data_IF_359610357714
#
_entry.id   IF_359610357714
#
_cell.length_a   1.000
_cell.length_b   1.000
_cell.length_c   1.000
_cell.angle_alpha   90.00
_cell.angle_beta   90.00
_cell.angle_gamma   90.00
#
_symmetry.space_group_name_H-M   'P 1'
#
loop_
_entity.id
_entity.type
_entity.pdbx_description
1 polymer ?
#
# COMPACT_ATOMS: atom_id res chain seq x y z
N UNK A 1 -29.47 -8.06 -11.28
CA UNK A 1 -30.11 -7.03 -12.14
C UNK A 1 -30.96 -5.67 -11.90
N UNK A 2 -29.67 -4.81 -11.74
CA UNK A 2 -29.99 -3.53 -11.19
C UNK A 2 -28.56 -2.89 -11.85
N UNK A 3 -28.18 -3.02 -12.77
CA UNK A 3 -27.05 -2.13 -12.88
C UNK A 3 -27.04 -2.13 -14.58
N UNK A 4 -27.66 -1.57 -15.13
CA UNK A 4 -28.11 -1.34 -16.69
C UNK A 4 -28.68 -0.03 -16.44
N UNK A 5 -29.43 0.90 -16.05
CA UNK A 5 -30.02 1.39 -15.76
C UNK A 5 -29.91 3.16 -15.68
N UNK A 6 -28.82 3.17 -14.82
CA UNK A 6 -27.85 4.22 -14.50
C UNK A 6 -26.88 5.21 -15.52
N UNK A 7 -26.89 4.39 -16.90
CA UNK A 7 -26.13 4.62 -18.06
C UNK A 7 -26.49 5.85 -19.26
N UNK A 8 -27.81 5.23 -18.98
CA UNK A 8 -28.97 5.95 -19.87
C UNK A 8 -29.39 7.64 -19.40
N UNK A 9 -29.39 7.88 -18.42
CA UNK A 9 -29.40 9.44 -18.01
C UNK A 9 -28.67 10.43 -17.91
N UNK A 10 -27.35 10.28 -17.95
CA UNK A 10 -26.06 10.35 -17.90
C UNK A 10 -25.83 11.36 -19.28
N UNK A 11 -26.19 10.80 -20.45
CA UNK A 11 -25.90 11.00 -21.72
C UNK A 11 -27.24 12.06 -22.82
N UNK A 12 -28.38 11.62 -22.16
CA UNK A 12 -28.81 12.63 -22.73
C UNK A 12 -29.23 14.29 -22.00
N UNK A 13 -28.77 14.34 -20.76
CA UNK A 13 -28.54 15.81 -20.07
C UNK A 13 -27.74 16.88 -20.39
N UNK A 14 -26.60 16.25 -21.65
CA UNK A 14 -25.39 16.87 -21.65
C UNK A 14 -25.74 17.85 -22.79
N UNK A 15 -26.87 17.03 -24.01
CA UNK A 15 -26.31 17.56 -25.55
C UNK A 15 -27.45 18.88 -25.50
N UNK A 16 -28.46 19.07 -24.64
CA UNK A 16 -29.18 20.27 -24.40
C UNK A 16 -29.05 21.85 -24.83
N UNK A 17 -27.73 22.20 -23.48
CA UNK A 17 -27.23 22.98 -22.82
C UNK A 17 -26.32 23.60 -24.13
N UNK A 18 -26.02 23.16 -25.06
CA UNK A 18 -24.96 23.70 -26.37
C UNK A 18 -26.28 24.05 -27.91
N UNK A 19 -26.99 24.19 -27.64
CA UNK A 19 -28.09 24.36 -29.25
C UNK A 19 -28.90 25.75 -28.90
N UNK A 20 -28.81 26.45 -27.36
CA UNK A 20 -29.56 27.49 -27.31
C UNK A 20 -29.74 28.90 -27.66
N UNK A 21 -28.51 28.87 -27.86
CA UNK A 21 -27.81 30.79 -27.76
C UNK A 21 -27.58 31.21 -29.22
N UNK A 22 -27.62 30.42 -30.56
CA UNK A 22 -27.19 31.14 -31.70
C UNK A 22 -28.60 31.50 -32.81
N UNK A 23 -29.59 31.52 -32.79
CA UNK A 23 -30.46 31.67 -33.52
C UNK A 23 -31.60 32.30 -32.95
N UNK A 24 -31.19 33.70 -33.27
CA UNK A 24 -32.28 34.83 -33.13
C UNK A 24 -31.89 36.04 -33.41
N UNK A 25 -32.52 36.55 -34.67
CA UNK A 25 -32.01 37.94 -35.07
C UNK A 25 -31.33 37.49 -35.95
N UNK A 26 -31.53 37.75 -37.48
CA UNK A 26 -32.89 38.24 -38.25
C UNK A 26 -32.82 38.32 -39.72
N UNK A 27 -34.04 37.65 -39.97
CA UNK A 27 -34.24 37.76 -41.76
C UNK A 27 -34.47 39.21 -42.18
N UNK A 28 -33.86 39.36 -43.68
CA UNK A 28 -34.13 39.94 -44.96
C UNK A 28 -33.95 41.08 -44.65
N UNK A 29 -33.72 41.92 -46.01
CA UNK A 29 -33.87 42.56 -47.31
C UNK A 29 -32.28 42.31 -47.88
N UNK A 30 -33.13 41.57 -49.58
CA UNK A 30 -32.26 42.30 -50.88
C UNK A 30 -32.07 43.20 -50.99
N UNK A 31 -30.69 44.10 -51.63
CA UNK A 31 -30.68 45.06 -53.11
C UNK A 31 -29.40 45.06 -53.52
N UNK A 32 -29.40 44.38 -55.00
CA UNK A 32 -28.76 45.50 -56.24
C UNK A 32 -27.27 45.71 -55.98
N UNK A 33 -26.34 45.80 -57.76
CA UNK A 33 -25.04 45.85 -57.65
C UNK A 33 -24.53 46.75 -58.02
N UNK A 34 -23.36 47.00 -57.82
CA UNK A 34 -22.19 47.97 -58.74
C UNK A 34 -21.73 49.36 -58.00
N UNK A 35 -20.36 49.90 -57.92
CA UNK A 35 -19.70 49.54 -58.05
C UNK A 35 -18.60 50.24 -56.81
N UNK A 36 -17.22 49.58 -57.06
CA UNK A 36 -16.13 50.47 -56.39
C UNK A 36 -15.90 51.60 -55.58
N UNK A 37 -15.09 51.82 -54.47
CA UNK A 37 -14.88 53.49 -54.32
C UNK A 37 -13.66 52.57 -53.46
N UNK A 38 -12.24 53.19 -54.00
CA UNK A 38 -11.36 53.19 -52.87
C UNK A 38 -11.12 53.62 -51.82
N UNK A 39 -10.98 53.08 -50.34
CA UNK A 39 -10.82 53.58 -49.25
C UNK A 39 -9.15 53.07 -49.06
N UNK A 40 -9.02 54.08 -48.67
CA UNK A 40 -7.30 54.14 -47.95
C UNK A 40 -6.76 53.43 -47.17
N UNK A 41 -5.93 52.50 -47.05
CA UNK A 41 -4.86 51.74 -45.92
C UNK A 41 -5.00 52.66 -44.34
N UNK A 42 -5.87 51.94 -43.04
CA UNK A 42 -5.90 52.04 -42.45
C UNK A 42 -4.66 50.70 -41.97
N UNK A 43 -3.55 50.91 -41.29
CA UNK A 43 -2.43 50.60 -40.95
C UNK A 43 -3.00 50.30 -39.67
N UNK A 44 -3.40 48.97 -39.45
CA UNK A 44 -3.52 48.58 -38.31
C UNK A 44 -2.46 48.30 -37.41
N UNK A 45 -2.15 48.48 -36.77
CA UNK A 45 -1.02 47.93 -35.92
C UNK A 45 -0.92 46.19 -35.98
N UNK A 46 -0.11 45.56 -35.99
CA UNK A 46 -0.25 44.12 -35.68
C UNK A 46 -0.63 43.90 -34.29
N UNK A 47 -1.29 42.75 -33.47
CA UNK A 47 -1.39 42.67 -32.19
C UNK A 47 -0.47 41.95 -31.99
N UNK A 48 0.15 42.58 -31.19
CA UNK A 48 1.08 42.27 -30.35
C UNK A 48 0.96 40.55 -29.69
N UNK A 49 1.32 39.71 -30.21
CA UNK A 49 1.34 38.55 -29.42
C UNK A 49 2.01 38.55 -28.23
N UNK A 50 1.14 38.46 -27.47
CA UNK A 50 2.26 37.95 -26.09
C UNK A 50 3.24 37.04 -26.19
N UNK A 51 4.24 36.54 -26.16
CA UNK A 51 5.28 35.78 -26.30
C UNK A 51 5.09 35.03 -25.45
N UNK A 52 5.08 33.86 -25.32
CA UNK A 52 4.71 33.10 -24.06
C UNK A 52 5.93 32.60 -23.76
N UNK A 53 5.69 33.41 -21.98
CA UNK A 53 7.42 33.06 -21.22
C UNK A 53 7.64 31.79 -21.10
N UNK A 54 9.08 31.15 -21.26
CA UNK A 54 9.35 30.17 -21.31
C UNK A 54 10.50 30.38 -20.13
N UNK A 55 10.19 29.10 -19.45
CA UNK A 55 11.40 28.24 -18.62
C UNK A 55 12.48 28.00 -18.72
N UNK A 56 13.35 27.84 -18.82
CA UNK A 56 14.36 27.03 -19.66
C UNK A 56 15.16 25.77 -18.41
N UNK A 57 14.75 25.26 -18.06
CA UNK A 57 14.70 24.44 -16.44
C UNK A 57 16.54 24.24 -16.34
N UNK A 58 17.01 24.26 -16.84
CA UNK A 58 18.77 23.87 -16.95
C UNK A 58 19.52 25.03 -16.47
N UNK A 59 18.86 26.43 -16.95
CA UNK A 59 19.28 27.67 -16.95
C UNK A 59 19.61 28.00 -15.60
N UNK A 60 21.13 28.70 -15.29
CA UNK A 60 21.16 28.97 -13.76
C UNK A 60 21.57 27.76 -12.93
N UNK A 61 21.84 26.10 -13.58
CA UNK A 61 22.27 25.70 -12.74
C UNK A 61 23.63 25.60 -12.84
N UNK A 62 24.35 25.83 -12.14
CA UNK A 62 25.80 24.90 -12.04
C UNK A 62 26.00 23.77 -12.79
N UNK A 63 26.30 23.41 -13.91
CA UNK A 63 26.54 22.04 -14.62
C UNK A 63 28.55 21.89 -14.33
N UNK A 64 29.01 22.91 -13.87
CA UNK A 64 30.46 21.95 -13.53
C UNK A 64 30.71 21.39 -12.30
N UNK A 65 29.64 21.56 -11.43
CA UNK A 65 29.46 21.04 -9.84
C UNK A 65 29.29 19.92 -9.66
N UNK A 66 29.67 19.12 -9.46
CA UNK A 66 29.15 17.69 -8.69
C UNK A 66 28.68 17.01 -9.88
N UNK A 67 28.09 15.85 -9.75
CA UNK A 67 27.49 14.71 -10.66
C UNK A 67 26.06 15.40 -10.61
N UNK A 68 25.52 15.67 -12.10
CA UNK A 68 24.03 15.79 -12.78
C UNK A 68 23.41 15.09 -12.91
N UNK A 69 22.18 14.16 -12.14
CA UNK A 69 21.68 13.44 -13.17
C UNK A 69 20.24 14.58 -13.29
N UNK A 70 19.99 13.92 -14.93
CA UNK A 70 18.53 14.77 -15.20
C UNK A 70 17.85 13.40 -14.89
N UNK A 71 16.59 13.59 -14.41
CA UNK A 71 15.40 12.53 -14.21
C UNK A 71 14.28 12.79 -15.31
N UNK A 72 14.14 12.27 -16.46
CA UNK A 72 12.56 12.65 -17.29
C UNK A 72 11.69 11.58 -17.10
N UNK A 73 10.57 12.33 -16.67
CA UNK A 73 9.19 11.33 -16.31
C UNK A 73 7.97 11.27 -17.79
N UNK A 74 7.13 10.64 -17.56
CA UNK A 74 5.91 10.91 -18.50
C UNK A 74 6.21 10.17 -20.13
N UNK A 75 7.68 10.05 -20.40
CA UNK A 75 7.95 10.35 -21.64
C UNK A 75 7.85 8.74 -22.24
N UNK A 76 7.58 7.84 -21.64
CA UNK A 76 7.61 6.17 -22.17
C UNK A 76 6.91 5.56 -20.30
N UNK A 77 7.26 4.18 -20.59
CA UNK A 77 6.72 3.11 -19.86
C UNK A 77 7.59 3.20 -17.99
N UNK A 78 8.66 3.95 -18.24
CA UNK A 78 9.50 4.01 -17.41
C UNK A 78 9.99 5.39 -17.55
N UNK A 79 10.33 6.16 -16.19
CA UNK A 79 11.05 7.14 -16.44
C UNK A 79 12.59 7.11 -17.31
N UNK A 80 13.19 8.29 -17.93
CA UNK A 80 14.45 8.10 -18.76
C UNK A 80 15.30 9.04 -17.50
N UNK A 81 16.51 8.83 -18.03
CA UNK A 81 17.68 10.04 -17.28
C UNK A 81 18.74 9.88 -18.33
N UNK A 82 19.26 11.23 -17.86
CA UNK A 82 20.30 11.84 -19.00
C UNK A 82 21.61 11.89 -17.51
N UNK A 83 22.84 11.48 -17.96
CA UNK A 83 23.62 11.77 -16.94
C UNK A 83 24.99 12.69 -17.92
N UNK A 84 25.01 12.32 -19.26
CA UNK A 84 26.08 12.78 -20.40
C UNK A 84 26.15 14.56 -20.18
N UNK A 85 27.25 15.07 -19.64
CA UNK A 85 27.59 16.33 -18.58
C UNK A 85 27.37 17.24 -20.00
N UNK A 86 27.84 16.65 -21.46
CA UNK A 86 28.03 17.51 -22.40
C UNK A 86 26.84 17.82 -22.89
N UNK A 87 26.04 16.76 -23.35
CA UNK A 87 24.24 16.71 -23.52
C UNK A 87 23.50 17.75 -22.35
N UNK A 88 24.07 17.92 -21.12
CA UNK A 88 22.92 18.38 -20.56
C UNK A 88 23.61 19.37 -20.41
N UNK A 89 24.76 20.45 -21.03
CA UNK A 89 25.29 21.74 -21.45
C UNK A 89 25.10 22.18 -22.58
N UNK A 90 24.60 21.68 -23.47
CA UNK A 90 23.88 22.03 -24.95
C UNK A 90 22.85 22.02 -24.63
N UNK A 91 22.01 21.22 -24.05
CA UNK A 91 20.57 21.39 -23.54
C UNK A 91 20.26 22.89 -22.61
N UNK A 92 21.09 23.51 -22.06
CA UNK A 92 20.96 24.38 -21.43
C UNK A 92 20.44 25.46 -21.61
N UNK A 93 20.35 26.04 -23.17
CA UNK A 93 19.41 27.03 -24.03
C UNK A 93 18.35 26.52 -24.61
N UNK A 94 18.58 25.55 -24.43
CA UNK A 94 17.09 25.10 -25.52
C UNK A 94 15.94 23.91 -25.06
N UNK A 95 16.33 23.14 -23.43
CA UNK A 95 15.10 22.60 -22.94
C UNK A 95 14.59 23.50 -22.16
N UNK A 96 13.39 23.61 -22.52
CA UNK A 96 12.25 24.28 -21.85
C UNK A 96 10.83 23.85 -21.31
N UNK A 97 10.15 24.82 -20.50
CA UNK A 97 8.67 24.46 -20.29
C UNK A 97 7.99 25.66 -20.97
N UNK A 98 6.72 25.78 -20.90
CA UNK A 98 6.45 27.33 -21.26
C UNK A 98 5.33 27.77 -19.82
N UNK A 99 6.00 28.86 -19.27
CA UNK A 99 5.77 28.97 -17.73
C UNK A 99 3.81 29.70 -17.31
N UNK A 100 3.74 30.60 -18.55
CA UNK A 100 2.47 31.53 -19.10
C UNK A 100 1.61 31.20 -20.17
N UNK A 101 0.95 30.61 -20.17
CA UNK A 101 -0.31 30.79 -22.06
C UNK A 101 -0.46 31.93 -21.86
N UNK A 102 -0.79 31.83 -23.31
CA UNK A 102 -1.20 33.35 -23.75
C UNK A 102 -2.48 33.76 -23.29
N UNK A 103 -3.49 33.63 -22.61
CA UNK A 103 -4.17 33.42 -21.55
C UNK A 103 -4.13 33.72 -19.99
N UNK A 104 -2.68 34.30 -20.05
CA UNK A 104 -1.84 34.56 -18.46
C UNK A 104 -2.27 33.09 -17.51
N UNK A 105 -2.38 32.28 -17.59
CA UNK A 105 -2.61 30.62 -16.90
C UNK A 105 -1.27 30.53 -16.84
N UNK A 106 -1.17 29.76 -15.57
CA UNK A 106 0.55 29.01 -15.26
C UNK A 106 0.04 27.66 -16.02
N UNK A 107 1.20 27.11 -16.48
CA UNK A 107 1.37 25.60 -17.26
C UNK A 107 2.53 25.54 -16.80
N UNK A 108 3.81 25.74 -16.99
CA UNK A 108 4.76 25.17 -15.91
C UNK A 108 5.55 26.02 -14.95
N UNK A 109 6.22 25.13 -14.40
CA UNK A 109 6.73 25.83 -12.81
C UNK A 109 8.22 25.26 -12.67
N UNK A 110 9.13 25.66 -12.44
CA UNK A 110 10.24 25.00 -11.65
C UNK A 110 10.04 25.45 -10.01
N UNK A 111 10.13 24.04 -8.86
CA UNK A 111 9.74 23.98 -7.69
C UNK A 111 11.35 23.74 -7.31
N UNK A 112 12.00 24.61 -6.02
CA UNK A 112 13.24 24.21 -5.74
C UNK A 112 13.05 23.12 -4.74
N UNK A 113 14.19 22.15 -4.14
CA UNK A 113 14.07 20.93 -3.38
C UNK A 113 13.10 21.17 -2.13
N UNK A 114 13.01 22.26 -1.74
CA UNK A 114 12.66 22.44 -0.12
C UNK A 114 10.74 22.23 -0.37
N UNK A 115 10.29 22.22 -1.42
CA UNK A 115 8.38 21.78 -1.69
C UNK A 115 8.38 20.53 -2.80
N UNK A 116 9.34 20.07 -2.89
CA UNK A 116 8.80 18.94 -4.19
C UNK A 116 8.15 17.15 -3.55
N UNK A 117 6.95 17.24 -4.06
CA UNK A 117 6.15 15.96 -4.11
C UNK A 117 6.02 15.37 -5.40
N UNK A 118 5.96 14.23 -5.94
CA UNK A 118 6.14 13.29 -7.26
C UNK A 118 4.46 13.48 -7.52
N UNK A 119 4.06 14.70 -8.47
CA UNK A 119 2.89 14.53 -8.98
C UNK A 119 2.75 14.26 -10.41
N UNK A 120 1.89 13.60 -10.38
CA UNK A 120 1.76 13.00 -12.17
C UNK A 120 1.88 14.50 -13.25
N UNK A 121 2.23 15.84 -12.56
CA UNK A 121 2.75 16.91 -13.84
C UNK A 121 4.04 17.24 -13.62
N UNK A 122 4.80 16.02 -12.79
CA UNK A 122 6.07 16.26 -13.07
C UNK A 122 6.50 15.89 -14.30
N UNK A 123 7.50 16.89 -15.29
CA UNK A 123 8.30 16.39 -16.50
C UNK A 123 9.68 15.92 -15.96
N UNK A 124 10.10 17.12 -15.34
CA UNK A 124 11.74 16.40 -15.02
C UNK A 124 12.27 16.94 -13.39
N UNK A 125 13.39 16.11 -13.12
CA UNK A 125 13.90 16.19 -11.54
C UNK A 125 15.32 16.61 -11.93
N UNK A 126 16.09 17.40 -11.16
CA UNK A 126 17.41 17.51 -11.39
C UNK A 126 17.97 17.01 -10.11
N UNK A 127 19.27 16.60 -10.29
CA UNK A 127 19.74 16.01 -8.85
C UNK A 127 21.40 16.43 -9.31
N UNK A 128 21.63 16.55 -7.99
CA UNK A 128 23.45 17.13 -8.25
C UNK A 128 23.48 16.01 -6.40
N UNK A 129 24.29 14.99 -6.97
CA UNK A 129 25.21 14.66 -5.79
C UNK A 129 24.28 13.57 -5.16
N UNK A 130 23.51 12.93 -5.82
CA UNK A 130 22.00 12.31 -5.50
C UNK A 130 20.79 13.50 -4.33
N UNK A 131 21.54 14.73 -4.91
CA UNK A 131 20.40 15.46 -3.81
C UNK A 131 19.22 16.32 -4.94
N UNK A 132 18.39 16.44 -4.92
CA UNK A 132 17.23 17.15 -5.49
C UNK A 132 17.69 18.33 -5.49
N UNK A 133 17.77 19.24 -6.93
CA UNK A 133 18.08 20.47 -7.18
C UNK A 133 16.66 21.21 -7.15
N UNK A 134 15.76 20.47 -7.94
CA UNK A 134 14.29 21.16 -8.27
C UNK A 134 14.33 20.25 -9.25
N UNK A 135 12.00 20.42 -9.30
CA UNK A 135 12.02 19.57 -10.21
C UNK A 135 11.04 20.82 -10.82
N UNK A 136 10.48 20.33 -12.55
CA UNK A 136 9.80 20.95 -13.08
C UNK A 136 8.85 20.16 -13.71
N UNK A 137 7.47 20.82 -13.43
CA UNK A 137 6.34 20.13 -13.66
C UNK A 137 5.43 21.26 -14.78
N UNK A 138 4.83 20.47 -15.44
CA UNK A 138 3.90 21.20 -16.81
C UNK A 138 2.71 20.45 -16.50
N UNK A 139 1.59 21.42 -16.15
CA UNK A 139 -0.03 20.91 -16.08
C UNK A 139 -0.07 20.37 -17.47
N UNK A 140 -1.05 19.30 -17.55
CA UNK A 140 -1.44 18.05 -18.41
C UNK A 140 -2.70 19.12 -19.21
N UNK A 141 -3.01 20.33 -18.77
CA UNK A 141 -3.95 21.19 -19.72
C UNK A 141 -2.83 21.78 -21.03
N UNK A 142 -1.69 22.11 -20.73
CA UNK A 142 -0.99 22.48 -21.26
C UNK A 142 -0.33 21.70 -22.38
N UNK A 143 0.73 20.54 -21.32
CA UNK A 143 1.68 19.82 -21.94
C UNK A 143 0.97 18.29 -22.67
N UNK A 144 -0.34 18.14 -22.33
CA UNK A 144 -1.00 16.91 -22.89
C UNK A 144 -0.49 15.53 -22.52
N UNK A 145 0.68 15.32 -23.99
CA UNK A 145 0.75 13.92 -23.71
C UNK A 145 2.48 13.96 -22.85
N UNK A 146 2.62 14.78 -22.25
CA UNK A 146 4.48 15.41 -21.98
C UNK A 146 5.51 14.53 -22.68
N UNK A 147 4.99 14.84 -23.90
CA UNK A 147 6.51 15.09 -25.03
C UNK A 147 6.63 16.33 -25.38
N UNK A 148 7.71 16.12 -26.64
CA UNK A 148 7.85 17.47 -27.25
C UNK A 148 6.95 17.86 -27.82
N UNK A 149 6.28 19.45 -27.55
CA UNK A 149 5.54 20.04 -27.82
C UNK A 149 5.99 21.54 -28.17
N UNK A 150 4.90 22.84 -27.92
CA UNK A 150 5.05 24.01 -28.48
C UNK A 150 5.57 24.76 -26.96
N UNK A 151 4.66 23.56 -26.15
CA UNK A 151 4.64 24.06 -24.74
C UNK A 151 6.03 23.09 -24.07
N UNK A 152 6.91 22.30 -24.41
CA UNK A 152 7.73 21.65 -23.34
C UNK A 152 8.78 21.18 -24.73
N UNK A 153 10.27 21.79 -24.43
CA UNK A 153 10.56 20.99 -25.43
C UNK A 153 12.22 20.44 -24.34
N UNK A 154 12.82 19.16 -24.78
CA UNK A 154 13.64 18.29 -24.29
C UNK A 154 14.95 18.61 -24.64
N UNK A 155 14.79 19.49 -25.74
CA UNK A 155 16.11 19.37 -26.66
C UNK A 155 16.78 18.10 -27.27
N UNK A 156 18.37 18.09 -27.22
CA UNK A 156 18.31 16.46 -27.48
C UNK A 156 18.45 15.34 -25.96
N UNK A 157 18.44 15.90 -24.98
CA UNK A 157 17.90 15.44 -23.73
C UNK A 157 17.85 13.98 -24.12
N UNK A 158 16.30 13.78 -24.84
CA UNK A 158 15.56 12.90 -24.81
C UNK A 158 16.63 11.49 -25.54
N UNK A 159 16.96 11.62 -26.52
CA UNK A 159 17.61 11.10 -27.29
C UNK A 159 18.97 10.52 -26.32
N UNK A 160 19.68 11.68 -25.75
CA UNK A 160 20.38 11.16 -25.31
C UNK A 160 20.39 10.19 -23.87
N UNK A 161 18.77 10.07 -23.43
CA UNK A 161 18.54 9.36 -22.43
C UNK A 161 18.06 7.76 -22.23
N UNK A 162 18.72 7.19 -21.01
CA UNK A 162 18.44 6.03 -21.06
C UNK A 162 16.91 5.51 -20.08
N UNK A 163 16.42 4.62 -20.16
CA UNK A 163 15.77 3.91 -19.30
C UNK A 163 16.43 3.80 -17.63
N UNK A 164 15.83 4.30 -16.63
CA UNK A 164 16.02 3.79 -15.66
C UNK A 164 15.56 2.52 -14.91
N UNK A 165 16.42 1.04 -14.27
CA UNK A 165 16.29 -0.02 -13.76
C UNK A 165 15.94 0.25 -12.60
N UNK A 166 14.62 0.27 -12.19
CA UNK A 166 13.81 -0.15 -10.66
C UNK A 166 14.02 -1.33 -10.22
N UNK A 167 14.36 -0.96 -8.67
CA UNK A 167 14.82 -2.04 -7.92
C UNK A 167 14.51 -2.33 -6.97
N UNK A 168 13.44 -2.90 -6.33
CA UNK A 168 12.40 -3.19 -5.37
C UNK A 168 13.27 -4.78 -4.28
N UNK A 169 13.80 -4.23 -3.07
CA UNK A 169 14.08 -4.67 -2.39
C UNK A 169 13.09 -4.93 -0.78
N UNK A 170 13.36 -6.48 -0.50
CA UNK A 170 12.76 -6.54 0.58
C UNK A 170 13.96 -7.17 1.77
N UNK A 171 13.68 -6.17 3.18
CA UNK A 171 14.55 -7.08 3.77
C UNK A 171 13.66 -7.40 4.95
N UNK A 172 14.37 -8.26 5.96
CA UNK A 172 13.71 -8.90 7.05
C UNK A 172 14.42 -7.99 8.70
N UNK A 173 15.77 -7.12 8.11
CA UNK A 173 15.78 -6.66 9.32
C UNK A 173 15.79 -5.14 9.14
N UNK A 174 15.39 -4.57 9.64
CA UNK A 174 16.23 -3.14 10.34
C UNK A 174 17.09 -2.40 9.91
N UNK A 175 17.88 -3.55 10.44
CA UNK A 175 19.55 -2.94 10.56
C UNK A 175 20.19 -2.94 8.84
N UNK A 176 19.71 -4.26 8.44
CA UNK A 176 20.14 -4.36 6.92
C UNK A 176 19.60 -3.24 5.74
N UNK A 177 18.10 -3.04 6.15
CA UNK A 177 17.44 -2.04 5.30
C UNK A 177 17.71 -0.84 5.54
N UNK A 178 18.56 -0.76 7.29
CA UNK A 178 19.11 1.13 6.96
C UNK A 178 20.43 0.83 6.51
N UNK A 179 21.32 0.05 6.44
CA UNK A 179 22.44 -0.34 5.67
C UNK A 179 22.19 -0.29 4.54
N UNK A 180 21.26 -0.72 4.02
CA UNK A 180 21.35 -0.41 2.29
C UNK A 180 21.00 0.93 1.57
N UNK A 181 19.90 1.41 2.63
CA UNK A 181 19.75 2.97 2.41
C UNK A 181 20.99 3.84 2.44
N UNK A 182 22.18 3.70 3.03
CA UNK A 182 23.66 3.90 3.83
C UNK A 182 23.97 4.07 2.23
N UNK A 183 24.46 2.45 1.96
CA UNK A 183 25.06 2.18 1.23
C UNK A 183 24.75 3.14 -0.48
N UNK A 184 23.53 3.32 -0.66
CA UNK A 184 22.75 4.11 -2.08
C UNK A 184 23.33 5.18 -1.78
N UNK A 185 23.12 6.06 -0.47
CA UNK A 185 23.52 7.28 -0.58
C UNK A 185 25.15 7.59 -0.74
N UNK A 186 25.67 6.63 -0.84
CA UNK A 186 27.39 7.23 -0.95
C UNK A 186 27.33 6.54 -2.61
N UNK A 187 26.63 5.75 -3.05
CA UNK A 187 27.03 5.46 -4.50
C UNK A 187 26.65 6.08 -5.13
N UNK A 188 27.27 6.54 -6.11
CA UNK A 188 26.73 7.36 -7.84
C UNK A 188 25.65 6.76 -8.64
N UNK A 189 25.98 5.08 -8.29
CA UNK A 189 25.59 4.59 -9.46
C UNK A 189 24.03 4.40 -8.85
N UNK A 190 23.34 4.66 -7.58
CA UNK A 190 22.42 4.23 -7.14
C UNK A 190 21.81 5.26 -6.83
N UNK A 191 20.31 5.57 -6.91
CA UNK A 191 19.52 6.97 -6.38
C UNK A 191 18.18 6.14 -5.75
N UNK A 192 17.45 7.36 -4.71
CA UNK A 192 16.40 7.00 -3.70
C UNK A 192 15.02 7.79 -4.74
N UNK A 193 14.89 8.20 -5.97
CA UNK A 193 13.96 8.90 -6.15
C UNK A 193 12.91 9.28 -5.94
N UNK A 194 12.08 8.25 -5.10
CA UNK A 194 10.74 8.25 -4.50
C UNK A 194 10.22 7.92 -3.36
N UNK A 195 11.85 8.34 -2.95
CA UNK A 195 11.85 7.81 -1.37
C UNK A 195 11.88 8.83 -0.38
N UNK A 196 11.93 10.05 -1.08
CA UNK A 196 12.61 11.66 -0.46
C UNK A 196 11.93 12.48 -1.18
N UNK A 197 10.46 12.83 -0.62
CA UNK A 197 10.11 13.45 1.31
C UNK A 197 9.02 12.61 1.54
N UNK A 198 9.01 11.02 1.76
CA UNK A 198 8.31 10.70 2.33
C UNK A 198 7.97 11.04 3.84
N UNK A 199 7.10 11.06 4.42
CA UNK A 199 7.42 11.42 5.67
C UNK A 199 7.84 10.51 6.93
N UNK A 200 7.96 8.68 6.24
CA UNK A 200 7.87 8.05 7.06
C UNK A 200 9.37 7.37 6.23
N UNK A 201 10.06 7.77 5.52
CA UNK A 201 11.50 7.05 4.94
C UNK A 201 12.54 8.09 5.99
N UNK A 202 13.79 6.98 6.28
CA UNK A 202 13.30 5.63 6.00
C UNK A 202 12.40 5.20 6.78
N UNK A 203 11.85 4.26 6.54
CA UNK A 203 10.22 3.42 7.57
C UNK A 203 10.93 3.29 9.05
N UNK A 204 10.30 3.36 10.22
CA UNK A 204 10.96 3.08 11.50
C UNK A 204 10.60 2.13 11.37
N UNK A 205 11.55 1.68 12.41
CA UNK A 205 11.31 -0.09 13.18
C UNK A 205 9.75 -0.27 13.08
N UNK A 206 9.33 -1.76 12.47
CA UNK A 206 8.22 -2.52 12.47
C UNK A 206 8.60 -3.20 13.84
N UNK A 207 8.04 -3.89 15.15
CA UNK A 207 8.52 -4.71 15.74
C UNK A 207 7.32 -6.17 15.19
N UNK A 208 8.31 -6.75 15.32
CA UNK A 208 7.45 -7.75 15.03
C UNK A 208 6.47 -8.49 15.92
N UNK A 209 5.46 -9.52 15.78
CA UNK A 209 4.71 -10.00 16.30
C UNK A 209 4.02 -11.00 16.07
N UNK A 210 3.42 -11.94 17.33
CA UNK A 210 2.79 -13.61 16.83
C UNK A 210 1.58 -14.04 18.33
N UNK A 211 0.61 -14.32 17.20
CA UNK A 211 -0.64 -14.67 18.02
C UNK A 211 -0.43 -16.61 18.10
N UNK A 212 -0.39 -16.90 19.69
CA UNK A 212 -0.01 -18.28 19.85
C UNK A 212 -1.61 -18.77 20.40
N UNK A 213 -2.07 -19.89 20.10
CA UNK A 213 -3.30 -20.77 20.51
C UNK A 213 -2.31 -21.83 21.02
N UNK A 214 -3.01 -21.69 23.01
CA UNK A 214 -2.75 -23.11 23.27
C UNK A 214 -3.42 -24.04 23.10
N UNK A 215 -3.02 -25.58 24.21
CA UNK A 215 -4.33 -26.53 24.32
C UNK A 215 -5.37 -26.39 24.75
N UNK A 216 -6.62 -26.44 25.00
CA UNK A 216 -7.95 -25.93 24.72
C UNK A 216 -7.74 -26.19 26.76
N UNK A 217 -8.39 -25.72 27.37
CA UNK A 217 -8.67 -26.11 29.11
C UNK A 217 -10.22 -26.81 28.95
N UNK A 218 -10.01 -27.99 29.83
CA UNK A 218 -11.33 -28.70 29.75
C UNK A 218 -11.30 -28.87 31.46
N UNK A 219 -12.23 -27.63 32.28
CA UNK A 219 -12.73 -27.88 33.58
C UNK A 219 -14.23 -28.66 33.91
N UNK A 220 -13.77 -29.39 34.89
CA UNK A 220 -15.43 -29.63 35.75
C UNK A 220 -16.59 -28.51 35.92
N UNK A 221 -17.81 -28.63 34.87
CA UNK A 221 -19.03 -27.52 35.34
C UNK A 221 -19.06 -27.14 36.51
N UNK A 222 -18.70 -27.99 37.84
CA UNK A 222 -18.59 -27.78 39.30
C UNK A 222 -17.29 -26.93 39.35
N UNK A 223 -16.64 -26.83 39.04
CA UNK A 223 -15.22 -26.01 39.39
C UNK A 223 -15.04 -25.35 38.28
N UNK A 224 -15.53 -24.14 37.76
CA UNK A 224 -14.86 -23.60 36.66
C UNK A 224 -13.41 -22.97 36.86
N UNK A 225 -13.17 -22.83 35.71
CA UNK A 225 -11.19 -22.74 35.40
C UNK A 225 -11.08 -21.18 36.05
N UNK A 226 -9.80 -20.97 36.84
CA UNK A 226 -9.74 -19.39 37.32
C UNK A 226 -8.72 -18.91 36.82
N UNK A 227 -9.27 -18.15 35.46
CA UNK A 227 -8.55 -17.27 34.84
C UNK A 227 -7.58 -16.75 35.50
N UNK A 228 -7.82 -16.00 36.10
CA UNK A 228 -6.63 -15.77 36.61
C UNK A 228 -5.00 -16.41 36.92
N UNK A 229 -5.32 -17.59 38.06
CA UNK A 229 -3.89 -18.31 37.81
C UNK A 229 -3.84 -18.87 36.11
N UNK A 230 -4.54 -19.35 35.67
CA UNK A 230 -4.18 -20.36 34.51
C UNK A 230 -3.52 -18.73 33.36
N UNK A 231 -4.29 -17.47 33.35
CA UNK A 231 -3.02 -16.20 32.89
C UNK A 231 -1.88 -16.43 33.47
N UNK A 232 -2.01 -16.61 34.67
CA UNK A 232 -0.37 -16.96 35.64
C UNK A 232 0.47 -17.89 34.44
N UNK A 233 -0.17 -18.65 34.83
CA UNK A 233 0.73 -20.44 33.97
C UNK A 233 0.96 -19.86 32.56
N UNK A 234 0.00 -19.67 31.83
CA UNK A 234 0.56 -19.26 30.54
C UNK A 234 1.86 -18.17 30.47
N UNK A 235 1.64 -17.09 31.08
CA UNK A 235 2.27 -15.65 31.43
C UNK A 235 4.18 -16.45 31.90
N UNK A 236 4.15 -17.16 32.70
CA UNK A 236 5.43 -17.74 33.21
C UNK A 236 5.91 -19.11 32.27
N UNK A 237 5.08 -19.74 31.58
CA UNK A 237 5.24 -20.64 30.84
C UNK A 237 5.98 -19.69 29.24
N UNK A 238 5.31 -18.90 28.96
CA UNK A 238 5.87 -18.29 27.33
C UNK A 238 7.01 -17.14 27.96
N UNK A 239 7.38 -16.38 29.58
CA UNK A 239 8.32 -15.97 30.06
C UNK A 239 9.59 -17.20 29.70
N UNK A 240 9.39 -18.44 29.46
CA UNK A 240 10.61 -19.49 29.65
C UNK A 240 11.60 -19.72 28.07
N UNK A 241 10.45 -19.38 27.36
CA UNK A 241 10.69 -19.78 25.67
C UNK A 241 10.84 -18.41 25.01
N UNK A 242 10.61 -16.91 25.33
CA UNK A 242 10.24 -16.73 24.79
C UNK A 242 12.08 -15.78 24.00
N UNK A 243 12.04 -15.68 23.24
CA UNK A 243 13.96 -15.04 22.78
C UNK A 243 14.04 -13.63 23.55
N UNK A 244 15.09 -13.10 23.28
CA UNK A 244 15.21 -11.96 24.00
C UNK A 244 14.82 -10.65 23.51
N UNK A 245 14.39 -9.81 24.04
CA UNK A 245 13.87 -8.64 23.67
C UNK A 245 11.75 -8.74 23.20
N UNK A 246 11.83 -10.20 23.09
CA UNK A 246 10.00 -10.54 23.19
C UNK A 246 9.41 -10.52 24.51
N UNK A 247 7.92 -10.03 24.19
CA UNK A 247 7.37 -9.89 25.75
C UNK A 247 6.11 -10.32 25.64
N UNK A 248 5.48 -10.83 26.53
CA UNK A 248 4.31 -10.96 26.60
C UNK A 248 3.31 -9.86 26.47
N UNK A 249 2.42 -9.17 25.56
CA UNK A 249 1.25 -8.70 25.19
C UNK A 249 0.31 -8.15 26.46
N UNK A 250 -0.22 -9.73 25.63
CA UNK A 250 -1.60 -10.16 26.10
C UNK A 250 -1.94 -11.42 26.04
N UNK A 251 -2.84 -12.13 27.16
CA UNK A 251 -3.54 -13.40 27.64
C UNK A 251 -4.80 -13.31 27.64
N UNK A 252 -5.79 -14.04 26.40
CA UNK A 252 -7.26 -14.02 26.05
C UNK A 252 -7.65 -15.26 26.30
N UNK A 253 -8.13 -15.60 27.48
CA UNK A 253 -8.93 -16.52 27.69
C UNK A 253 -10.53 -16.90 27.29
N UNK A 254 -11.17 -17.11 26.30
CA UNK A 254 -12.59 -17.23 26.05
C UNK A 254 -13.40 -18.62 26.37
N UNK A 255 -14.41 -18.30 27.14
CA UNK A 255 -15.31 -19.20 27.56
C UNK A 255 -16.03 -19.82 26.50
N UNK A 256 -16.20 -21.21 25.63
CA UNK A 256 -16.41 -21.72 24.50
C UNK A 256 -18.04 -22.70 25.05
N UNK A 257 -18.17 -22.39 26.50
CA UNK A 257 -19.32 -22.90 26.99
C UNK A 257 -18.87 -24.53 27.35
N UNK A 258 -20.25 -25.46 27.19
CA UNK A 258 -20.55 -26.62 27.17
C UNK A 258 -20.26 -27.49 25.86
N UNK A 259 -19.77 -28.69 25.32
CA UNK A 259 -20.00 -29.04 24.36
C UNK A 259 -20.88 -29.54 24.38
N UNK A 260 -21.20 -30.29 22.86
CA UNK A 260 -22.35 -31.03 22.15
C UNK A 260 -21.72 -32.50 22.30
N UNK A 261 -22.19 -33.27 22.39
CA UNK A 261 -22.52 -34.60 21.73
C UNK A 261 -23.02 -35.19 20.28
N UNK A 262 -21.57 -35.47 20.02
CA UNK A 262 -21.70 -35.76 18.62
C UNK A 262 -21.76 -37.15 18.05
N UNK A 263 -21.79 -37.85 16.98
CA UNK A 263 -21.67 -38.94 16.79
C UNK A 263 -20.69 -39.48 16.51
N UNK A 264 -19.78 -40.45 16.55
CA UNK A 264 -18.38 -41.46 16.74
C UNK A 264 -18.25 -41.12 15.32
N UNK A 265 -19.01 -41.75 14.11
CA UNK A 265 -18.35 -42.39 13.14
C UNK A 265 -19.13 -40.83 11.69
N UNK A 266 -19.94 -40.14 12.43
CA UNK A 266 -20.38 -38.87 11.75
C UNK A 266 -19.25 -37.55 12.08
N UNK A 267 -18.94 -36.94 12.92
CA UNK A 267 -18.94 -36.46 13.93
C UNK A 267 -19.94 -34.78 14.28
N UNK A 268 -21.48 -35.70 13.69
CA UNK A 268 -22.71 -34.54 13.54
C UNK A 268 -22.93 -34.29 15.17
N UNK A 269 -23.64 -33.19 15.24
CA UNK A 269 -24.09 -33.33 16.72
C UNK A 269 -25.51 -34.57 17.07
N UNK A 270 -25.62 -34.82 17.72
CA UNK A 270 -26.76 -35.68 18.31
C UNK A 270 -27.73 -34.93 18.55
N UNK A 271 -28.95 -35.27 18.26
CA UNK A 271 -29.75 -34.55 18.18
C UNK A 271 -30.84 -35.22 19.44
N UNK A 272 -31.73 -34.65 20.24
CA UNK A 272 -33.04 -35.01 20.60
C UNK A 272 -33.78 -33.72 20.79
N UNK A 273 -35.13 -34.34 20.52
CA UNK A 273 -36.09 -32.93 20.14
C UNK A 273 -35.76 -32.15 19.04
N UNK A 274 -35.11 -32.46 17.81
CA UNK A 274 -34.33 -31.77 17.05
C UNK A 274 -33.29 -30.43 17.52
N UNK A 275 -32.82 -30.40 18.71
CA UNK A 275 -31.62 -29.44 18.94
C UNK A 275 -30.36 -30.45 19.81
N UNK A 276 -29.01 -30.30 19.50
CA UNK A 276 -28.04 -30.64 20.08
C UNK A 276 -28.00 -30.84 21.36
N UNK A 277 -28.41 -32.23 21.79
CA UNK A 277 -27.64 -32.49 23.26
C UNK A 277 -26.29 -32.39 23.53
N UNK A 278 -26.68 -30.81 25.37
CA UNK A 278 -25.36 -31.07 25.37
C UNK A 278 -24.79 -31.73 26.76
N UNK A 279 -23.66 -31.82 26.40
CA UNK A 279 -22.88 -32.18 27.95
C UNK A 279 -22.48 -31.43 29.60
N UNK A 280 -23.34 -31.82 30.43
CA UNK A 280 -23.46 -30.23 31.12
C UNK A 280 -22.43 -30.66 32.10
N UNK A 281 -21.37 -31.63 32.40
CA UNK A 281 -20.43 -32.05 33.10
C UNK A 281 -19.22 -31.02 33.06
N UNK A 282 -19.16 -30.78 31.88
CA UNK A 282 -17.33 -30.02 31.24
C UNK A 282 -17.56 -28.36 30.75
N UNK A 283 -16.64 -27.83 30.97
CA UNK A 283 -17.06 -26.34 30.45
C UNK A 283 -15.09 -26.38 29.57
N UNK A 284 -15.37 -25.95 28.68
CA UNK A 284 -14.12 -25.88 27.38
C UNK A 284 -14.00 -24.36 27.25
N UNK A 285 -12.34 -23.98 27.48
CA UNK A 285 -12.45 -22.48 27.40
C UNK A 285 -10.91 -22.55 26.31
N UNK A 286 -11.09 -22.00 25.30
CA UNK A 286 -9.83 -21.41 24.48
C UNK A 286 -9.08 -20.44 25.43
N UNK A 287 -7.13 -20.83 25.12
CA UNK A 287 -6.49 -20.45 25.25
C UNK A 287 -5.57 -19.16 24.24
N UNK A 288 -5.58 -18.30 24.29
CA UNK A 288 -4.22 -17.23 23.55
C UNK A 288 -3.67 -16.58 23.82
N UNK A 289 -2.23 -16.47 23.58
CA UNK A 289 -1.53 -15.03 23.81
C UNK A 289 -1.31 -14.34 22.45
N UNK A 290 -0.83 -12.96 23.02
CA UNK A 290 -0.38 -12.09 21.71
C UNK A 290 1.43 -11.75 22.41
N UNK A 291 2.03 -11.88 21.03
CA UNK A 291 3.49 -11.37 21.49
C UNK A 291 4.24 -10.94 20.88
N UNK A 292 4.64 -9.31 21.17
CA UNK A 292 5.87 -8.72 21.11
C UNK A 292 6.83 -8.91 20.37
N UNK A 293 7.76 -8.85 19.53
CA UNK A 293 9.54 -8.43 19.19
C UNK A 293 9.64 -10.19 19.04
N UNK A 294 8.57 -10.97 18.39
CA UNK A 294 8.64 -11.97 17.69
C UNK A 294 8.05 -12.54 17.28
N UNK A 295 8.74 -13.07 15.90
CA UNK A 295 7.22 -13.86 14.82
C UNK A 295 6.98 -15.08 14.57
N UNK A 296 7.65 -15.84 15.33
CA UNK A 296 7.62 -17.47 15.67
C UNK A 296 8.36 -18.05 16.70
N UNK A 297 7.94 -19.32 16.80
CA UNK A 297 8.81 -20.04 17.92
C UNK A 297 9.17 -21.38 17.87
N UNK A 298 10.51 -21.81 17.70
CA UNK A 298 10.88 -23.22 17.23
C UNK A 298 10.02 -24.38 17.95
N UNK A 299 9.70 -25.54 17.08
CA UNK A 299 9.02 -26.59 17.97
C UNK A 299 9.18 -26.85 19.24
N UNK A 300 10.67 -27.01 20.07
CA UNK A 300 10.85 -27.14 21.22
C UNK A 300 9.72 -26.27 21.83
N UNK A 301 9.76 -24.99 21.95
CA UNK A 301 9.56 -24.30 22.71
C UNK A 301 7.72 -24.07 22.50
N UNK A 302 7.30 -24.57 21.20
CA UNK A 302 5.80 -25.29 21.50
C UNK A 302 5.39 -26.42 22.21
N UNK A 303 6.40 -27.16 22.04
CA UNK A 303 6.01 -28.23 22.90
C UNK A 303 6.57 -27.88 24.34
N UNK A 304 6.72 -27.65 24.96
CA UNK A 304 7.12 -26.81 26.17
C UNK A 304 6.02 -25.95 26.74
N UNK A 305 5.20 -25.29 25.72
CA UNK A 305 4.21 -24.29 26.13
C UNK A 305 2.89 -25.24 25.99
N UNK A 306 3.36 -26.58 25.48
CA UNK A 306 1.63 -27.34 25.26
C UNK A 306 2.22 -28.16 26.87
N UNK A 307 3.31 -28.42 26.71
CA UNK A 307 3.09 -29.52 28.23
C UNK A 307 2.98 -28.86 29.65
N UNK A 308 3.18 -27.76 29.71
CA UNK A 308 3.40 -26.83 31.02
C UNK A 308 1.72 -26.33 30.90
N UNK A 309 1.14 -26.37 29.75
CA UNK A 309 -0.17 -25.44 29.81
C UNK A 309 -1.23 -26.24 29.43
N UNK A 310 -1.02 -27.75 29.09
CA UNK A 310 -2.06 -28.79 28.91
C UNK A 310 -2.90 -29.07 30.37
N UNK A 311 -3.92 -28.55 30.51
CA UNK A 311 -4.65 -28.76 31.61
C UNK A 311 -6.24 -29.01 31.10
N UNK A 312 -6.72 -30.52 31.05
CA UNK A 312 -7.43 -30.94 30.40
C UNK A 312 -8.28 -32.04 31.83
N UNK A 313 -9.65 -31.90 32.13
CA UNK A 313 -9.99 -32.60 33.12
C UNK A 313 -10.21 -34.28 32.57
N UNK A 314 -10.09 -35.11 32.90
CA UNK A 314 -10.67 -36.48 32.21
C UNK A 314 -11.96 -37.00 32.59
N UNK A 315 -12.73 -36.93 31.95
CA UNK A 315 -14.34 -37.11 31.98
C UNK A 315 -14.56 -38.26 31.06
N UNK A 316 -13.73 -38.91 31.03
CA UNK A 316 -14.15 -40.01 29.89
C UNK A 316 -15.29 -41.38 30.87
N UNK A 317 -14.99 -41.68 32.41
CA UNK A 317 -15.67 -42.22 33.42
C UNK A 317 -16.94 -41.47 33.33
N UNK A 318 -17.25 -40.30 33.39
CA UNK A 318 -18.03 -39.30 33.63
C UNK A 318 -19.29 -39.41 32.71
N UNK A 319 -18.46 -39.04 31.12
CA UNK A 319 -19.18 -39.27 30.47
C UNK A 319 -19.65 -41.00 30.04
N UNK A 320 -19.49 -41.80 30.37
CA UNK A 320 -19.77 -43.32 29.78
C UNK A 320 -21.19 -43.73 30.52
N UNK A 321 -20.92 -42.81 32.23
CA UNK A 321 -22.16 -42.86 33.15
C UNK A 321 -23.34 -42.28 32.60
N UNK A 322 -23.19 -40.68 31.45
CA UNK A 322 -23.73 -39.77 31.28
C UNK A 322 -24.57 -40.95 29.27
N UNK A 323 -23.67 -41.50 28.85
CA UNK A 323 -24.04 -42.32 27.97
C UNK A 323 -24.82 -43.18 28.13
N UNK A 324 -24.97 -43.78 29.16
CA UNK A 324 -25.88 -44.82 29.65
C UNK A 324 -27.16 -44.46 29.45
N UNK A 325 -27.25 -43.67 30.88
CA UNK A 325 -28.19 -42.88 31.49
C UNK A 325 -29.03 -41.81 30.65
N UNK A 326 -28.53 -40.90 30.00
CA UNK A 326 -29.01 -39.73 29.00
C UNK A 326 -29.22 -40.59 27.35
N UNK A 327 -28.08 -41.14 27.32
CA UNK A 327 -28.45 -41.54 25.71
C UNK A 327 -28.64 -42.78 25.09
N UNK A 328 -29.00 -43.73 26.74
CA UNK A 328 -29.46 -44.98 26.38
C UNK A 328 -28.55 -45.48 26.00
N UNK A 329 -27.00 -45.96 25.54
CA UNK A 329 -26.19 -46.79 24.95
C UNK A 329 -24.81 -47.13 26.00
N UNK A 330 -24.93 -48.41 25.63
CA UNK A 330 -23.65 -48.98 27.15
C UNK A 330 -21.95 -48.74 26.15
N UNK A 331 -22.18 -47.82 24.86
CA UNK A 331 -20.63 -47.48 24.46
C UNK A 331 -20.41 -46.07 24.14
N UNK A 332 -19.89 -45.57 25.02
CA UNK A 332 -19.46 -44.18 25.33
C UNK A 332 -18.51 -43.89 23.94
N UNK A 333 -17.73 -44.87 23.28
CA UNK A 333 -16.69 -44.47 22.34
C UNK A 333 -17.50 -44.05 20.96
N UNK A 334 -18.72 -44.56 20.66
CA UNK A 334 -19.58 -44.11 20.14
C UNK A 334 -20.03 -42.40 19.70
N UNK A 335 -19.41 -41.60 20.42
CA UNK A 335 -19.59 -40.52 20.62
C UNK A 335 -18.31 -39.74 21.30
N UNK A 336 -18.62 -38.39 20.45
CA UNK A 336 -17.40 -37.32 20.93
C UNK A 336 -18.34 -36.47 21.72
N UNK A 337 -17.52 -35.23 22.38
CA UNK A 337 -17.88 -33.88 22.39
C UNK A 337 -17.34 -33.33 21.56
N UNK A 338 -18.31 -32.28 20.74
CA UNK A 338 -18.24 -31.63 19.98
C UNK A 338 -17.46 -29.97 20.56
N UNK A 339 -16.75 -29.72 19.95
CA UNK A 339 -16.60 -28.06 21.08
C UNK A 339 -16.92 -26.56 20.03
N UNK A 340 -17.39 -25.70 19.99
CA UNK A 340 -17.24 -24.50 19.17
C UNK A 340 -15.92 -23.78 19.02
N UNK A 341 -15.21 -23.81 17.69
CA UNK A 341 -14.21 -23.34 17.64
C UNK A 341 -12.89 -24.36 17.77
N UNK A 342 -13.57 -25.75 18.20
CA UNK A 342 -12.51 -27.42 18.15
C UNK A 342 -12.07 -27.31 19.32
N UNK A 343 -11.19 -28.31 19.68
CA UNK A 343 -10.40 -28.61 20.77
C UNK A 343 -9.27 -28.86 20.06
N UNK A 344 -8.08 -28.22 20.89
CA UNK A 344 -6.53 -28.64 20.68
C UNK A 344 -5.60 -29.01 21.78
N UNK A 345 -5.05 -29.94 21.37
CA UNK A 345 -4.16 -30.26 22.72
C UNK A 345 -2.72 -29.93 22.52
N UNK A 346 -2.34 -28.98 21.31
CA UNK A 346 -0.67 -28.90 21.47
C UNK A 346 -0.95 -27.03 20.81
N UNK A 347 0.23 -26.37 21.35
CA UNK A 347 0.40 -24.50 21.17
C UNK A 347 0.89 -24.67 20.32
N UNK A 348 0.39 -23.39 19.60
CA UNK A 348 0.92 -23.46 17.95
C UNK A 348 0.85 -21.55 17.81
N UNK A 349 1.67 -20.95 16.82
CA UNK A 349 1.53 -19.92 16.25
C UNK A 349 0.18 -19.94 15.25
N UNK A 350 -0.70 -18.75 15.31
CA UNK A 350 -1.42 -19.00 14.70
C UNK A 350 -1.73 -18.12 13.87
N UNK A 351 -1.09 -16.64 14.06
CA UNK A 351 -0.86 -15.33 13.48
C UNK A 351 0.63 -15.25 13.39
N UNK A 352 1.27 -14.87 12.37
CA UNK A 352 2.28 -14.16 12.36
C UNK A 352 2.87 -12.94 11.82
N UNK A 353 3.69 -11.75 12.21
CA UNK A 353 3.97 -11.00 11.47
C UNK A 353 5.62 -10.53 11.62
N UNK A 354 6.17 -11.14 10.99
CA UNK A 354 7.61 -10.96 10.84
C UNK A 354 8.23 -9.25 10.38
N UNK A 355 9.03 -9.04 11.43
CA UNK A 355 9.90 -7.59 10.63
C UNK A 355 10.23 -7.70 9.32
N UNK A 356 9.43 -6.84 8.10
CA UNK A 356 9.71 -6.50 6.82
C UNK A 356 9.81 -5.15 6.64
N UNK A 357 10.84 -4.61 5.16
CA UNK A 357 10.80 -3.90 5.10
C UNK A 357 11.20 -3.55 3.44
N UNK A 358 10.27 -2.86 3.20
CA UNK A 358 10.46 -2.40 1.56
C UNK A 358 10.97 -1.76 1.13
N UNK A 359 12.27 -1.85 0.31
CA UNK A 359 12.76 -0.08 -0.58
C UNK A 359 12.98 -0.18 -1.91
N UNK A 360 12.03 0.68 -2.04
CA UNK A 360 12.29 0.86 -3.55
C UNK A 360 13.60 1.44 -4.04
N UNK A 361 14.28 1.62 -5.02
CA UNK A 361 15.60 2.48 -5.63
C UNK A 361 15.75 2.17 -6.40
N UNK A 362 16.73 2.67 -7.34
CA UNK A 362 17.19 2.63 -8.96
C UNK A 362 19.03 2.77 -9.57
N UNK A 363 18.63 1.43 -10.42
CA UNK A 363 20.11 1.79 -10.75
C UNK A 363 20.61 2.66 -12.04
N UNK A 364 21.46 3.62 -11.83
CA UNK A 364 21.59 4.36 -12.78
C UNK A 364 23.04 4.26 -13.43
N UNK A 365 23.49 2.70 -13.48
CA UNK A 365 24.63 2.49 -14.53
C UNK A 365 23.80 2.67 -15.96
N UNK A 366 24.40 2.78 -16.98
CA UNK A 366 24.26 2.31 -18.05
C UNK A 366 23.49 0.67 -17.90
N UNK A 367 22.14 1.07 -19.01
CA UNK A 367 21.61 -0.14 -18.97
C UNK A 367 22.51 -0.83 -20.06
N UNK A 368 22.47 -2.45 -19.87
CA UNK A 368 23.78 -3.06 -21.47
C UNK A 368 23.05 -3.23 -22.47
#
# INVERSE_FOLDING_TARGET
MIRLAFLGVLLLGGLIALGGFFLVRGSETMLTDAPQQEQTASMQPDPVVAEAERLYFLQGIDLDQGAITLVLFNLGPSPLIVRDIDVLKAAQDSAYVTMTGTDGQTLGQFTPATASALTEDNIAQIYRDDRLVGTVSCAMSACGSFADTPDINYGDLRTASAPIQRIEDHFDTHADYLSTIDAIAVDPDFMLLHARPRTDFPQPRNAASMQISFPTVIAPASAPLDAVAHELLVSFALASVLPDGASLRDVTITDLGNGVVGDGDSRTPVLAGGAPISYPDVRYYSVTALVDGAADLDQSALDTLTNQTLDQYDFAADFAVFAREHLQSSCADCFWILVDGGSSTRARVIQSQPESYALEYFDLRDTP
#
